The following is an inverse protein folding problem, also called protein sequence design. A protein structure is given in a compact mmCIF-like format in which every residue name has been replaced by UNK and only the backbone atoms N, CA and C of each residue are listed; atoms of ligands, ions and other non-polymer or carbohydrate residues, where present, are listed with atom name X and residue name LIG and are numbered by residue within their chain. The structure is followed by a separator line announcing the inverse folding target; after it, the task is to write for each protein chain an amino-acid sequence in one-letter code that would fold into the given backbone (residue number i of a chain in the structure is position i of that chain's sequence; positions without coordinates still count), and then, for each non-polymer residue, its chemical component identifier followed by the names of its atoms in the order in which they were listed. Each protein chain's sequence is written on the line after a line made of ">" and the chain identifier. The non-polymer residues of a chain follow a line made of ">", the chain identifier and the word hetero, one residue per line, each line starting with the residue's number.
data_IF_414694381373
#
_entry.id   IF_414694381373
#
_cell.length_a   1.000
_cell.length_b   1.000
_cell.length_c   1.000
_cell.angle_alpha   90.00
_cell.angle_beta   90.00
_cell.angle_gamma   90.00
#
_symmetry.space_group_name_H-M   'P 1'
#
loop_
_entity.id
_entity.type
_entity.pdbx_description
1 polymer ?
#
# COMPACT_ATOMS: atom_id res chain seq x y z
N UNK A 1 45.62 4.18 8.72
CA UNK A 1 45.36 4.82 7.73
C UNK A 1 44.78 4.47 6.69
N UNK A 2 43.66 4.36 6.35
CA UNK A 2 43.05 3.59 4.78
C UNK A 2 42.19 4.51 4.44
N UNK A 3 42.18 5.10 3.14
CA UNK A 3 41.70 5.36 2.00
C UNK A 3 40.98 5.06 1.46
N UNK A 4 39.40 4.86 1.92
CA UNK A 4 38.71 4.18 0.88
C UNK A 4 38.32 4.91 -0.29
N UNK A 5 38.44 4.64 -1.79
CA UNK A 5 37.76 5.95 -2.59
C UNK A 5 36.68 4.98 -3.07
N UNK A 6 35.55 5.50 -2.84
CA UNK A 6 34.34 4.81 -3.45
C UNK A 6 34.32 4.64 -4.81
N UNK A 7 33.62 3.77 -5.52
CA UNK A 7 33.49 3.65 -7.16
C UNK A 7 32.65 4.01 -7.65
N UNK A 8 33.05 4.56 -9.04
CA UNK A 8 32.11 5.37 -9.64
C UNK A 8 30.74 5.31 -10.09
N UNK A 9 30.17 4.32 -9.74
CA UNK A 9 28.40 3.48 -9.52
C UNK A 9 27.39 4.39 -8.84
N UNK A 10 27.91 5.40 -7.72
CA UNK A 10 27.63 5.33 -6.50
C UNK A 10 26.15 7.20 -6.78
N UNK A 11 26.10 7.86 -8.29
CA UNK A 11 25.24 8.65 -8.05
C UNK A 11 24.10 8.43 -8.34
N UNK A 12 23.28 7.88 -8.29
CA UNK A 12 21.75 7.28 -8.64
C UNK A 12 20.90 6.75 -7.53
N UNK A 13 21.21 7.45 -6.09
CA UNK A 13 20.00 6.91 -5.38
C UNK A 13 18.77 8.28 -5.52
N UNK A 14 17.29 7.38 -6.08
CA UNK A 14 16.12 8.23 -5.68
C UNK A 14 16.13 7.89 -4.36
N UNK A 15 15.77 9.21 -3.37
CA UNK A 15 15.56 9.06 -1.60
C UNK A 15 15.10 7.86 -2.01
N UNK A 16 15.26 6.83 -1.25
CA UNK A 16 13.81 5.91 -0.87
C UNK A 16 13.53 6.07 0.79
N UNK A 17 12.73 7.40 1.25
CA UNK A 17 12.20 7.58 2.86
C UNK A 17 10.40 7.01 2.53
N UNK A 18 10.71 5.27 2.88
CA UNK A 18 9.42 5.18 3.16
C UNK A 18 10.01 5.38 5.00
N UNK A 19 8.55 5.90 5.51
CA UNK A 19 8.82 6.28 7.01
C UNK A 19 7.22 6.54 6.86
N UNK A 20 6.19 5.52 7.96
CA UNK A 20 5.81 5.24 9.32
C UNK A 20 5.42 3.70 9.88
N UNK A 21 5.93 3.38 10.82
CA UNK A 21 5.73 3.69 12.75
C UNK A 21 4.58 2.94 13.08
N UNK A 22 4.99 1.75 13.50
CA UNK A 22 4.83 0.75 14.93
C UNK A 22 5.84 0.08 15.17
N UNK A 23 7.06 0.31 15.15
CA UNK A 23 8.14 -0.65 16.22
C UNK A 23 8.05 -0.72 17.51
N UNK A 24 7.03 -0.89 18.44
CA UNK A 24 6.77 -1.33 19.85
C UNK A 24 5.76 -1.92 20.08
N UNK A 25 6.29 -3.51 19.96
CA UNK A 25 5.43 -4.41 20.64
C UNK A 25 5.91 -6.14 19.73
N UNK A 26 6.45 -6.11 19.11
CA UNK A 26 6.76 -6.97 18.56
C UNK A 26 7.75 -8.37 18.62
N UNK A 27 8.40 -8.17 20.41
CA UNK A 27 9.44 -9.05 20.85
C UNK A 27 8.59 -10.31 21.82
N UNK A 28 7.27 -9.69 22.14
CA UNK A 28 6.69 -10.71 23.10
C UNK A 28 5.12 -11.54 22.36
N UNK A 29 4.82 -11.14 21.03
CA UNK A 29 4.19 -12.13 20.39
C UNK A 29 4.58 -13.44 19.58
N UNK A 30 5.49 -12.86 18.85
CA UNK A 30 6.71 -14.19 18.22
C UNK A 30 6.78 -15.46 18.69
N UNK A 31 6.49 -15.52 20.54
CA UNK A 31 6.79 -17.07 20.97
C UNK A 31 4.67 -17.86 20.84
N UNK A 32 4.03 -16.94 20.70
CA UNK A 32 2.93 -17.84 20.79
C UNK A 32 1.97 -18.81 18.99
N UNK A 33 2.95 -17.33 18.71
CA UNK A 33 2.37 -18.05 16.96
C UNK A 33 3.17 -19.22 16.21
N UNK A 34 3.58 -20.12 17.11
CA UNK A 34 4.65 -21.04 16.69
C UNK A 34 3.40 -22.37 17.26
N UNK A 35 3.00 -22.27 18.63
CA UNK A 35 2.16 -23.30 18.94
C UNK A 35 0.49 -23.34 19.05
N UNK A 36 -0.01 -22.88 17.43
CA UNK A 36 -1.54 -22.87 17.40
C UNK A 36 -2.32 -23.13 16.68
N UNK A 37 -1.11 -23.52 15.59
CA UNK A 37 -2.06 -23.69 14.10
C UNK A 37 -2.94 -24.80 13.75
N UNK A 38 -3.23 -25.92 14.64
CA UNK A 38 -3.80 -27.11 14.32
C UNK A 38 -5.25 -27.63 15.42
N UNK A 39 -5.30 -26.17 16.05
CA UNK A 39 -6.91 -26.47 16.92
C UNK A 39 -7.55 -25.22 16.40
N UNK A 40 -7.71 -24.48 15.37
CA UNK A 40 -8.44 -23.29 15.38
C UNK A 40 -9.59 -23.36 14.59
N UNK A 41 -10.28 -24.31 13.79
CA UNK A 41 -11.93 -24.34 13.26
C UNK A 41 -12.69 -24.91 14.27
N UNK A 42 -12.46 -25.87 14.68
CA UNK A 42 -13.46 -26.22 15.75
C UNK A 42 -13.85 -25.41 17.32
N UNK A 43 -13.04 -25.04 17.81
CA UNK A 43 -12.98 -24.24 18.59
C UNK A 43 -13.88 -22.57 18.34
N UNK A 44 -13.89 -22.39 17.24
CA UNK A 44 -14.52 -21.24 16.95
C UNK A 44 -15.93 -21.17 16.63
N UNK A 45 -16.61 -22.13 15.95
CA UNK A 45 -17.69 -22.49 15.50
C UNK A 45 -18.80 -23.01 16.77
N UNK A 46 -18.09 -23.84 17.98
CA UNK A 46 -18.85 -24.00 19.01
C UNK A 46 -18.72 -22.95 20.35
N UNK A 47 -17.98 -22.35 19.92
CA UNK A 47 -17.83 -20.64 20.80
C UNK A 47 -19.10 -20.17 20.16
N UNK A 48 -18.84 -19.69 18.67
CA UNK A 48 -20.00 -18.98 18.38
C UNK A 48 -21.96 -19.46 18.75
N UNK A 49 -21.77 -21.24 18.85
CA UNK A 49 -23.29 -20.83 18.72
C UNK A 49 -23.72 -21.05 20.86
N UNK A 50 -22.69 -20.91 21.36
CA UNK A 50 -22.95 -20.81 22.64
C UNK A 50 -22.68 -19.44 23.41
N UNK A 51 -22.30 -18.38 22.59
CA UNK A 51 -22.26 -17.31 22.19
C UNK A 51 -23.91 -16.32 22.26
N UNK A 52 -24.28 -16.93 21.07
CA UNK A 52 -25.44 -16.73 20.59
C UNK A 52 -26.65 -16.99 21.61
N UNK A 53 -26.71 -18.16 22.48
CA UNK A 53 -27.45 -18.48 23.31
C UNK A 53 -28.09 -17.71 24.26
N UNK A 54 -26.88 -17.07 25.16
CA UNK A 54 -26.22 -16.39 26.03
C UNK A 54 -26.99 -14.90 26.16
N UNK A 55 -26.95 -13.75 24.60
CA UNK A 55 -26.98 -12.61 24.20
C UNK A 55 -28.77 -12.76 24.11
N UNK A 56 -29.75 -13.59 24.58
CA UNK A 56 -31.15 -13.34 24.26
C UNK A 56 -31.56 -12.74 25.53
N UNK A 57 -30.66 -12.68 26.88
CA UNK A 57 -30.76 -11.64 27.88
C UNK A 57 -30.05 -10.88 29.06
N UNK A 58 -29.87 -10.26 28.11
CA UNK A 58 -29.10 -8.80 29.36
C UNK A 58 -28.67 -7.59 28.24
N UNK A 59 -28.92 -6.53 28.75
CA UNK A 59 -28.44 -5.19 28.08
C UNK A 59 -27.17 -4.79 28.66
N UNK A 60 -26.58 -5.60 28.94
CA UNK A 60 -24.81 -4.91 29.35
C UNK A 60 -24.14 -5.90 28.07
N UNK A 61 -24.57 -6.15 26.78
CA UNK A 61 -23.65 -7.15 26.19
C UNK A 61 -22.69 -6.36 25.15
N UNK A 62 -22.74 -4.92 25.40
CA UNK A 62 -21.98 -3.68 24.36
C UNK A 62 -20.90 -4.02 24.19
N UNK A 63 -19.82 -4.12 25.87
CA UNK A 63 -18.23 -4.47 25.95
C UNK A 63 -17.86 -5.30 25.28
N UNK A 64 -17.91 -6.61 24.98
CA UNK A 64 -17.52 -8.16 24.16
C UNK A 64 -17.27 -7.72 22.66
N UNK A 65 -18.34 -6.87 22.13
CA UNK A 65 -18.42 -7.06 20.35
C UNK A 65 -17.32 -6.16 20.62
N UNK A 66 -16.31 -5.04 21.18
CA UNK A 66 -15.65 -4.30 20.41
C UNK A 66 -13.90 -4.72 20.29
N UNK A 67 -13.90 -5.97 21.90
CA UNK A 67 -12.82 -6.67 21.44
C UNK A 67 -12.68 -7.96 20.90
N UNK A 68 -13.51 -8.35 19.90
CA UNK A 68 -13.27 -9.00 18.93
C UNK A 68 -13.05 -8.91 17.14
N UNK A 69 -13.24 -7.20 17.49
CA UNK A 69 -12.89 -6.78 16.20
C UNK A 69 -11.17 -6.30 15.95
N UNK A 70 -10.49 -6.19 17.16
CA UNK A 70 -9.20 -5.74 16.72
C UNK A 70 -8.21 -6.60 16.62
N UNK A 71 -8.69 -8.23 17.00
CA UNK A 71 -7.93 -9.47 16.28
C UNK A 71 -8.03 -9.97 15.38
N UNK A 72 -8.72 -9.25 13.82
CA UNK A 72 -9.31 -10.14 12.12
C UNK A 72 -8.61 -8.81 11.40
N UNK A 73 -7.63 -7.82 11.87
CA UNK A 73 -7.00 -7.09 10.44
C UNK A 73 -6.09 -7.73 10.09
N UNK A 74 -5.98 -8.29 8.83
CA UNK A 74 -4.94 -8.28 8.55
C UNK A 74 -3.86 -8.02 7.14
N UNK A 75 -2.71 -7.90 7.29
CA UNK A 75 -1.70 -7.72 6.74
C UNK A 75 -2.03 -7.88 5.06
N UNK A 76 -2.03 -7.00 4.29
CA UNK A 76 -2.60 -7.28 2.88
C UNK A 76 -1.88 -5.96 2.67
N UNK A 77 -1.16 -6.42 1.27
CA UNK A 77 0.24 -5.66 -0.27
C UNK A 77 -0.34 -6.00 -1.60
N UNK A 78 0.62 -5.07 -2.09
CA UNK A 78 0.40 -4.82 -3.54
C UNK A 78 1.41 -4.34 -4.00
N UNK A 79 2.29 -5.36 -5.01
CA UNK A 79 3.64 -4.98 -5.49
C UNK A 79 3.47 -4.30 -7.08
N UNK A 80 3.76 -2.86 -7.16
CA UNK A 80 3.31 -1.84 -8.20
C UNK A 80 5.14 -1.97 -9.03
N UNK A 81 5.01 -2.65 -10.40
CA UNK A 81 5.83 -2.31 -11.00
C UNK A 81 5.80 -1.81 -12.42
N UNK A 82 6.05 -0.50 -12.75
CA UNK A 82 6.52 0.13 -13.82
C UNK A 82 7.95 0.05 -14.84
N UNK A 83 7.50 -0.22 -15.92
CA UNK A 83 8.77 -0.25 -16.77
C UNK A 83 9.10 1.21 -16.59
N UNK A 84 8.34 2.18 -17.66
CA UNK A 84 9.10 3.53 -18.01
C UNK A 84 7.84 3.97 -17.90
N UNK A 85 7.95 5.59 -17.30
CA UNK A 85 7.09 6.64 -17.55
C UNK A 85 7.33 7.41 -18.40
N UNK A 86 6.49 7.84 -19.42
CA UNK A 86 6.90 8.87 -20.98
C UNK A 86 5.86 9.93 -20.46
N UNK A 87 5.68 11.00 -21.68
CA UNK A 87 4.98 12.15 -21.50
C UNK A 87 4.88 12.47 -23.18
N UNK A 88 4.23 11.54 -23.59
CA UNK A 88 4.41 11.49 -25.14
C UNK A 88 5.48 12.07 -25.81
N UNK A 89 5.95 13.23 -26.42
CA UNK A 89 7.11 13.81 -27.07
C UNK A 89 7.68 15.02 -26.59
N UNK A 90 7.18 15.16 -25.35
CA UNK A 90 7.53 16.44 -24.71
C UNK A 90 8.83 16.22 -23.86
N UNK A 91 9.86 17.47 -23.16
CA UNK A 91 10.47 17.05 -21.87
C UNK A 91 9.91 16.68 -21.10
N UNK A 92 11.29 16.48 -20.01
CA UNK A 92 11.32 15.75 -18.79
C UNK A 92 10.10 16.21 -17.71
N UNK A 93 9.34 15.64 -16.73
CA UNK A 93 8.26 16.38 -16.03
C UNK A 93 9.31 17.11 -14.37
N UNK A 94 9.30 18.15 -14.84
CA UNK A 94 9.81 18.33 -13.40
C UNK A 94 8.49 18.20 -12.42
N UNK A 95 8.63 17.66 -11.40
CA UNK A 95 8.20 17.51 -10.08
C UNK A 95 7.28 15.96 -10.26
N UNK A 96 7.46 15.23 -11.36
CA UNK A 96 6.75 13.99 -11.02
C UNK A 96 6.66 13.03 -9.72
N UNK A 97 5.69 13.05 -9.29
CA UNK A 97 5.04 12.58 -8.45
C UNK A 97 4.22 11.15 -8.33
N UNK A 98 4.28 9.67 -7.89
CA UNK A 98 4.17 8.57 -8.02
C UNK A 98 3.56 8.21 -6.40
N UNK A 99 2.23 7.34 -6.05
CA UNK A 99 1.66 7.96 -5.08
C UNK A 99 0.77 6.57 -5.20
N UNK A 100 0.71 5.83 -4.06
CA UNK A 100 -0.26 4.66 -3.89
C UNK A 100 -0.92 4.77 -3.04
N UNK A 101 -2.31 4.76 -2.74
CA UNK A 101 -3.54 5.05 -1.92
C UNK A 101 -4.16 3.67 -1.79
N UNK A 102 -4.45 3.41 -0.43
CA UNK A 102 -6.23 2.52 -0.16
C UNK A 102 -7.46 3.78 -0.74
N UNK A 103 -8.22 2.97 -1.01
CA UNK A 103 -9.68 3.58 -1.06
C UNK A 103 -10.23 3.00 0.04
N UNK A 104 -11.20 4.34 0.74
CA UNK A 104 -11.58 3.67 1.78
C UNK A 104 -13.09 4.33 1.88
N UNK A 105 -14.63 4.05 2.47
CA UNK A 105 -15.29 4.32 2.82
C UNK A 105 -15.40 5.90 3.26
N UNK A 106 -14.92 5.96 4.55
CA UNK A 106 -14.26 7.96 5.17
C UNK A 106 -13.18 8.33 4.60
N UNK A 107 -12.30 7.52 4.62
CA UNK A 107 -10.75 8.54 4.12
C UNK A 107 -9.74 7.47 3.57
N UNK A 108 -9.53 7.75 2.12
CA UNK A 108 -8.40 7.33 1.49
C UNK A 108 -7.14 7.41 1.97
N UNK A 109 -6.12 6.63 2.40
CA UNK A 109 -4.87 6.00 3.00
C UNK A 109 -3.76 6.00 2.04
N UNK A 110 -2.68 6.90 2.42
CA UNK A 110 -2.02 7.03 1.78
C UNK A 110 -0.66 6.14 2.31
N UNK A 111 -0.41 4.55 1.17
CA UNK A 111 0.31 3.74 1.64
C UNK A 111 1.76 3.73 1.32
N UNK A 112 1.98 4.83 0.39
CA UNK A 112 3.53 5.11 -0.08
C UNK A 112 3.34 5.91 -1.41
N UNK A 113 4.62 6.43 -1.54
CA UNK A 113 4.79 7.71 -2.09
C UNK A 113 6.78 7.54 -3.04
N UNK A 114 6.49 8.04 -4.09
CA UNK A 114 7.96 8.15 -4.59
C UNK A 114 7.92 9.50 -5.25
N UNK A 115 9.17 10.31 -5.09
CA UNK A 115 9.64 11.26 -6.39
C UNK A 115 10.54 11.19 -6.88
N UNK A 116 10.27 11.81 -7.92
CA UNK A 116 11.23 12.14 -9.27
C UNK A 116 11.78 13.14 -9.79
N UNK A 117 13.18 13.21 -9.18
CA UNK A 117 13.70 14.38 -9.76
C UNK A 117 14.62 14.18 -11.02
N UNK A 118 13.95 14.13 -12.84
CA UNK A 118 14.58 13.56 -13.65
C UNK A 118 14.84 14.44 -14.34
N UNK A 119 15.96 14.29 -15.14
CA UNK A 119 16.36 14.91 -16.31
C UNK A 119 15.75 13.85 -17.30
N UNK A 120 15.51 13.36 -17.09
CA UNK A 120 15.03 11.34 -18.38
C UNK A 120 14.05 11.06 -17.68
N UNK A 121 13.62 9.79 -18.36
CA UNK A 121 12.18 8.99 -17.97
C UNK A 121 12.69 7.86 -17.06
N UNK A 122 11.55 8.08 -15.82
CA UNK A 122 12.14 7.12 -14.74
C UNK A 122 11.64 5.53 -15.67
N UNK A 123 12.77 4.77 -15.22
CA UNK A 123 12.26 3.60 -15.49
C UNK A 123 13.07 2.46 -14.30
N UNK A 124 12.45 1.16 -14.40
CA UNK A 124 12.34 0.04 -13.70
C UNK A 124 12.21 0.58 -12.38
N UNK A 125 10.77 1.10 -12.24
CA UNK A 125 10.16 1.32 -10.55
C UNK A 125 9.71 0.04 -10.06
N UNK A 126 9.65 0.28 -9.12
CA UNK A 126 9.29 -1.33 -8.41
C UNK A 126 9.02 -0.88 -6.64
N UNK A 127 7.95 -1.08 -5.98
CA UNK A 127 7.51 -0.78 -4.99
C UNK A 127 6.69 -1.43 -4.38
N UNK A 128 6.66 -2.10 -2.91
CA UNK A 128 5.53 -2.47 -2.30
C UNK A 128 4.93 -1.54 -1.38
N UNK A 129 3.44 -1.45 -1.55
CA UNK A 129 2.45 -0.79 -0.41
C UNK A 129 2.09 -2.25 0.07
N UNK A 130 1.42 -1.84 1.48
CA UNK A 130 0.93 -2.40 2.59
C UNK A 130 0.27 -1.72 3.50
N UNK A 131 -0.98 -2.36 3.95
CA UNK A 131 -1.83 -1.80 5.08
C UNK A 131 -2.36 -2.99 5.98
N UNK A 132 -2.91 -2.89 7.26
CA UNK A 132 -3.43 -4.08 8.18
C UNK A 132 -4.77 -3.41 7.80
N UNK A 133 -5.16 -4.22 7.01
CA UNK A 133 -6.91 -4.44 6.46
C UNK A 133 -7.97 -5.00 7.42
N UNK A 134 -9.29 -5.17 7.99
CA UNK A 134 -10.36 -5.29 8.14
C UNK A 134 -11.12 -6.05 6.58
N UNK A 135 -11.02 -5.56 5.74
CA UNK A 135 -11.70 -5.96 4.60
C UNK A 135 -10.66 -6.01 3.56
N UNK A 136 -10.81 -6.15 1.95
CA UNK A 136 -9.91 -5.79 1.35
C UNK A 136 -9.45 -4.59 0.78
N UNK A 137 -8.05 -4.57 0.65
CA UNK A 137 -7.07 -3.47 0.13
C UNK A 137 -8.12 -2.71 -1.11
N UNK A 138 -8.39 -1.74 -1.56
CA UNK A 138 -8.75 -1.53 -2.62
C UNK A 138 -7.52 -0.07 -3.26
N UNK A 139 -6.83 -0.86 -3.77
CA UNK A 139 -5.46 0.01 -3.89
C UNK A 139 -5.35 0.82 -5.77
N UNK A 140 -4.97 2.01 -5.27
CA UNK A 140 -5.30 2.63 -6.59
C UNK A 140 -3.64 4.10 -6.54
N UNK A 141 -3.08 4.04 -7.72
CA UNK A 141 -1.68 4.96 -8.19
C UNK A 141 -2.71 5.96 -8.24
N UNK A 142 -1.98 7.44 -8.06
CA UNK A 142 -1.77 8.48 -8.87
C UNK A 142 -0.10 8.89 -8.99
N UNK A 143 -0.59 9.08 -10.17
CA UNK A 143 0.65 10.26 -10.88
C UNK A 143 0.15 11.80 -10.51
N UNK A 144 0.72 12.40 -10.17
CA UNK A 144 1.12 13.81 -10.23
C UNK A 144 2.15 14.31 -10.66
N UNK A 145 1.81 14.93 -11.68
CA UNK A 145 2.84 15.63 -13.14
C UNK A 145 2.06 16.88 -13.54
N UNK A 146 3.38 17.30 -14.98
CA UNK A 146 3.20 18.61 -15.20
C UNK A 146 3.28 18.17 -16.71
N UNK A 147 2.70 17.16 -17.07
CA UNK A 147 2.33 16.82 -18.83
C UNK A 147 2.05 17.26 -19.41
N UNK A 148 1.64 18.00 -20.86
CA UNK A 148 0.74 19.45 -21.18
C UNK A 148 1.07 20.55 -20.49
N UNK A 149 1.86 20.42 -19.37
CA UNK A 149 2.38 22.15 -19.29
C UNK A 149 1.27 22.33 -17.90
N UNK A 150 0.02 21.84 -17.29
CA UNK A 150 -0.75 22.02 -16.08
C UNK A 150 -0.24 20.94 -15.65
N UNK A 151 -0.11 21.36 -14.32
CA UNK A 151 -0.01 20.22 -12.57
C UNK A 151 -1.07 19.49 -12.61
N UNK A 152 -1.83 18.27 -12.77
CA UNK A 152 -2.32 17.02 -13.09
C UNK A 152 -2.03 15.81 -11.79
N UNK A 153 -2.98 15.34 -11.26
CA UNK A 153 -2.93 14.59 -10.41
C UNK A 153 -4.36 13.08 -11.49
N UNK A 154 -3.53 12.12 -12.04
CA UNK A 154 -3.99 11.41 -12.65
C UNK A 154 -3.93 9.57 -12.47
N UNK A 155 -5.29 8.73 -12.39
CA UNK A 155 -5.40 8.00 -11.13
C UNK A 155 -5.51 6.92 -12.27
N UNK A 156 -4.91 5.49 -11.73
CA UNK A 156 -5.45 4.62 -12.13
C UNK A 156 -5.55 3.63 -11.29
N UNK A 157 -6.84 2.71 -11.04
CA UNK A 157 -7.25 2.14 -10.44
C UNK A 157 -6.67 0.82 -10.55
N UNK A 158 -5.97 0.23 -9.36
CA UNK A 158 -5.59 -1.08 -9.14
C UNK A 158 -6.58 -2.48 -9.11
N UNK A 159 -7.10 -3.27 -9.74
CA UNK A 159 -7.68 -4.20 -9.78
C UNK A 159 -7.73 -5.24 -8.66
N UNK A 160 -8.18 -4.98 -7.70
CA UNK A 160 -8.67 -5.90 -6.67
C UNK A 160 -7.86 -7.25 -6.55
N UNK A 161 -8.08 -7.84 -7.16
CA UNK A 161 -6.78 -9.24 -7.63
C UNK A 161 -5.70 -9.23 -7.54
N UNK A 162 -4.91 -8.17 -7.95
CA UNK A 162 -3.95 -8.06 -7.13
C UNK A 162 -3.34 -7.65 -5.84
N UNK A 163 -4.29 -7.81 -5.40
CA UNK A 163 -3.80 -7.79 -3.76
C UNK A 163 -3.27 -9.05 -3.62
N UNK A 164 -1.74 -8.89 -2.40
CA UNK A 164 -1.06 -10.04 -2.87
C UNK A 164 -0.12 -10.46 -3.78
N UNK A 165 -0.43 -9.81 -4.68
CA UNK A 165 0.36 -10.32 -5.88
C UNK A 165 1.04 -9.12 -6.80
N UNK A 166 1.24 -9.04 -7.83
CA UNK A 166 2.18 -7.73 -8.44
C UNK A 166 1.42 -6.98 -9.67
N UNK A 167 0.89 -5.64 -9.58
CA UNK A 167 0.31 -4.86 -10.55
C UNK A 167 1.83 -4.86 -11.66
N UNK A 168 1.77 -5.16 -12.89
CA UNK A 168 3.00 -4.74 -13.54
C UNK A 168 2.13 -3.45 -14.79
N UNK A 169 2.68 -2.62 -14.68
CA UNK A 169 2.56 -1.66 -16.20
C UNK A 169 3.96 -1.65 -16.51
N UNK A 170 4.52 -1.92 -18.44
CA UNK A 170 5.10 -2.14 -18.92
C UNK A 170 5.91 -1.13 -18.99
N UNK A 171 4.43 0.07 -19.39
CA UNK A 171 5.42 1.87 -19.76
C UNK A 171 3.71 2.73 -19.92
N UNK A 172 3.67 3.27 -18.74
CA UNK A 172 2.67 4.24 -18.84
C UNK A 172 3.36 5.60 -19.63
N UNK A 173 2.95 6.23 -20.10
CA UNK A 173 2.27 7.07 -20.84
C UNK A 173 1.15 8.22 -20.65
N UNK A 174 1.86 9.51 -19.76
CA UNK A 174 1.02 10.30 -18.86
C UNK A 174 0.36 10.94 -19.65
N UNK A 175 0.02 10.70 -21.21
CA UNK A 175 -0.78 11.57 -22.21
C UNK A 175 -1.61 10.67 -22.21
N UNK A 176 -2.15 9.57 -21.63
CA UNK A 176 -3.03 8.44 -21.98
C UNK A 176 -4.16 8.93 -21.36
N UNK A 177 -5.15 8.57 -21.46
CA UNK A 177 -6.70 8.45 -20.65
C UNK A 177 -6.46 7.63 -19.42
N UNK A 178 -6.57 8.31 -17.87
CA UNK A 178 -6.52 7.56 -16.81
C UNK A 178 -8.42 7.27 -16.15
N UNK A 179 -8.44 6.65 -15.28
CA UNK A 179 -10.09 6.45 -15.12
C UNK A 179 -10.42 7.93 -14.27
N UNK A 180 -9.34 8.83 -13.84
CA UNK A 180 -9.74 10.40 -13.07
C UNK A 180 -8.73 10.76 -13.53
N UNK A 181 -8.36 12.25 -13.70
CA UNK A 181 -8.02 13.12 -13.71
C UNK A 181 -8.46 14.79 -12.57
N UNK A 182 -7.68 15.13 -11.67
CA UNK A 182 -7.74 16.28 -11.14
C UNK A 182 -6.56 17.10 -11.44
N UNK A 183 -6.88 18.49 -11.47
CA UNK A 183 -5.97 19.62 -10.85
C UNK A 183 -5.40 19.42 -9.57
N UNK A 184 -4.09 19.87 -9.77
CA UNK A 184 -3.15 19.81 -8.33
C UNK A 184 -3.76 21.11 -7.86
#
# INVERSE_FOLDING_TARGET
>A
MFRYTAPHWAERYAEIVSIDVEYRAVAFSLFISHLLQDWRLHTVEYLLEKTLEKVAMSKAALFPLILVATVLAKLQNVTVKIGEITCGNEDYLDNLKLQVWDKDILKDDLLGEMYFNVSHPPQNISFVASDNEFLTLSPYLIFQHTCNGTCVRSRVNIPKEYVGGVYEDSRVDLNRTFDEVKPC
#
